data_IF_846132517473
#
_entry.id   IF_846132517473
#
_cell.length_a   1.000
_cell.length_b   1.000
_cell.length_c   1.000
_cell.angle_alpha   90.00
_cell.angle_beta   90.00
_cell.angle_gamma   90.00
#
_symmetry.space_group_name_H-M   'P 1'
#
loop_
_entity.id
_entity.type
_entity.pdbx_description
1 polymer ?
#
# COMPACT_ATOMS: atom_id res chain seq x y z
N UNK A 1 -1.15 -22.23 16.56
CA UNK A 1 -1.65 -20.58 16.63
C UNK A 1 -0.63 -19.38 15.98
N UNK A 2 0.11 -19.43 15.74
CA UNK A 2 0.67 -18.50 15.35
C UNK A 2 1.13 -18.88 13.37
N UNK A 3 1.07 -19.88 13.06
CA UNK A 3 0.58 -20.12 11.38
C UNK A 3 -1.07 -18.96 11.13
N UNK A 4 -1.88 -18.94 11.76
CA UNK A 4 -3.07 -18.70 11.11
C UNK A 4 -2.43 -16.42 11.29
N UNK A 5 -2.07 -16.47 13.08
CA UNK A 5 -1.19 -14.69 12.52
C UNK A 5 -0.43 -14.52 10.94
N UNK A 6 0.37 -15.11 11.14
CA UNK A 6 1.47 -15.17 9.95
C UNK A 6 0.43 -15.50 8.68
N UNK A 7 -0.94 -16.18 8.52
CA UNK A 7 -1.58 -15.61 7.43
C UNK A 7 -2.61 -15.13 7.43
N UNK A 8 -3.22 -13.94 8.35
CA UNK A 8 -3.71 -13.02 8.26
C UNK A 8 -3.01 -11.28 8.07
N UNK A 9 -1.87 -11.68 8.39
CA UNK A 9 -0.76 -10.53 8.01
C UNK A 9 -0.30 -10.29 6.97
N UNK A 10 -0.31 -11.44 6.15
CA UNK A 10 -0.27 -11.45 4.70
C UNK A 10 -1.07 -11.11 3.71
N UNK A 11 -2.49 -11.31 4.44
CA UNK A 11 -3.84 -10.73 3.75
C UNK A 11 -3.66 -9.52 4.26
N UNK A 12 -3.88 -9.03 5.22
CA UNK A 12 -3.31 -7.76 5.43
C UNK A 12 -2.93 -6.57 4.71
N UNK A 13 -1.38 -7.19 4.11
CA UNK A 13 -0.31 -6.85 3.34
C UNK A 13 -1.15 -6.41 2.07
N UNK A 14 -1.54 -7.63 1.29
CA UNK A 14 -2.40 -7.34 0.18
C UNK A 14 -3.75 -6.65 -0.02
N UNK A 15 -4.25 -6.48 1.28
CA UNK A 15 -5.37 -5.18 0.98
C UNK A 15 -4.76 -3.91 1.02
N UNK A 16 -3.66 -3.96 1.66
CA UNK A 16 -3.13 -2.62 2.17
C UNK A 16 -2.45 -2.10 0.74
N UNK A 17 -1.89 -3.22 -0.31
CA UNK A 17 -1.74 -2.93 -1.49
C UNK A 17 -2.96 -2.29 -2.47
N UNK A 18 -3.57 -3.22 -2.30
CA UNK A 18 -4.79 -3.04 -3.32
C UNK A 18 -5.23 -1.06 -3.05
N UNK A 19 -5.77 -1.28 -1.66
CA UNK A 19 -5.82 0.07 -1.33
C UNK A 19 -5.07 1.70 -1.81
N UNK A 20 -3.72 0.93 -1.51
CA UNK A 20 -3.24 2.17 -2.04
C UNK A 20 -2.83 2.70 -3.58
N UNK A 21 -3.01 1.46 -4.19
CA UNK A 21 -2.69 1.27 -5.96
C UNK A 21 -4.39 2.46 -6.37
N UNK A 22 -5.44 1.79 -5.59
CA UNK A 22 -6.63 2.32 -6.14
C UNK A 22 -6.94 3.90 -5.78
N UNK A 23 -6.06 4.35 -4.54
CA UNK A 23 -5.53 6.00 -4.01
C UNK A 23 -5.41 6.55 -5.55
N UNK A 24 -4.04 5.87 -6.02
CA UNK A 24 -3.20 6.07 -7.35
C UNK A 24 -4.35 6.77 -7.81
N UNK A 25 -4.98 5.23 -8.66
CA UNK A 25 -5.94 5.17 -10.06
C UNK A 25 -6.55 5.87 -9.63
N UNK A 26 -6.74 6.48 -8.64
CA UNK A 26 -8.43 7.49 -8.13
C UNK A 26 -7.89 8.97 -8.34
N UNK A 27 -6.79 9.30 -8.07
CA UNK A 27 -6.29 10.37 -7.64
C UNK A 27 -5.71 10.87 -9.13
N UNK A 28 -5.19 9.75 -10.36
CA UNK A 28 -5.16 10.78 -11.71
C UNK A 28 -6.41 10.99 -12.47
N UNK A 29 -7.13 10.67 -11.72
CA UNK A 29 -8.88 11.27 -12.93
C UNK A 29 -9.00 12.72 -12.70
N UNK A 30 -7.78 13.35 -12.25
CA UNK A 30 -8.46 14.88 -12.30
C UNK A 30 -6.70 15.65 -11.64
N UNK A 31 -6.68 16.43 -12.19
CA UNK A 31 -5.60 17.59 -11.76
C UNK A 31 -5.67 18.07 -10.41
N UNK A 32 -5.59 18.60 -9.73
CA UNK A 32 -5.36 19.24 -8.60
C UNK A 32 -4.74 18.71 -7.14
N UNK A 33 -3.93 19.68 -5.91
CA UNK A 33 -3.41 19.49 -4.97
C UNK A 33 -4.06 18.70 -3.94
N UNK A 34 -4.99 18.57 -3.88
CA UNK A 34 -5.91 17.16 -3.35
C UNK A 34 -5.46 15.82 -3.78
N UNK A 35 -5.97 15.94 -5.30
CA UNK A 35 -5.43 14.70 -5.75
C UNK A 35 -3.85 14.35 -5.54
N UNK A 36 -3.20 15.00 -5.68
CA UNK A 36 -1.54 15.09 -6.16
C UNK A 36 -1.21 14.38 -4.14
N UNK A 37 -1.85 15.22 -3.20
CA UNK A 37 -1.78 14.65 -1.75
C UNK A 37 -2.18 12.33 -1.67
N UNK A 38 -3.11 12.99 -2.25
CA UNK A 38 -3.81 11.56 -2.65
C UNK A 38 -2.81 10.23 -3.17
N UNK A 39 -2.46 11.05 -4.27
CA UNK A 39 -1.21 9.71 -5.10
C UNK A 39 -0.33 9.50 -4.50
N UNK A 40 0.58 10.66 -3.51
CA UNK A 40 1.17 10.81 -3.02
C UNK A 40 1.42 9.91 -1.80
N UNK A 41 0.28 9.47 -1.07
CA UNK A 41 -0.23 8.94 -0.04
C UNK A 41 -0.04 7.45 -0.45
N UNK A 42 -0.88 6.87 -1.38
CA UNK A 42 -0.76 6.02 -1.68
C UNK A 42 0.54 5.50 -2.64
N UNK A 43 1.91 6.16 -2.89
CA UNK A 43 2.86 5.76 -3.15
C UNK A 43 3.60 5.64 -2.20
N UNK A 44 3.43 6.80 -1.19
CA UNK A 44 4.20 6.19 0.35
C UNK A 44 3.98 4.55 0.85
N UNK A 45 2.31 4.70 0.77
CA UNK A 45 2.02 3.46 1.44
C UNK A 45 2.53 2.03 0.46
N UNK A 46 2.27 2.23 -0.87
CA UNK A 46 3.55 1.07 -1.76
C UNK A 46 4.92 0.85 -1.35
N UNK A 47 5.61 1.67 -1.27
CA UNK A 47 6.87 2.08 -0.96
C UNK A 47 7.46 1.28 0.50
N UNK A 48 6.29 1.74 1.50
CA UNK A 48 6.57 1.30 2.77
C UNK A 48 5.81 0.04 2.88
N UNK A 49 5.27 -0.95 2.72
CA UNK A 49 5.21 -2.09 1.91
C UNK A 49 5.98 -2.76 1.33
N UNK A 50 6.83 -2.65 0.54
CA UNK A 50 7.76 -2.59 -0.55
C UNK A 50 9.67 -2.68 0.42
N UNK A 51 9.47 -1.71 1.17
CA UNK A 51 10.35 -1.62 2.28
C UNK A 51 9.98 -2.88 3.78
N UNK A 52 9.42 -2.87 3.69
CA UNK A 52 8.82 -4.32 4.44
C UNK A 52 9.21 -4.97 4.48
N UNK A 53 8.62 -6.00 2.87
CA UNK A 53 9.11 -6.86 2.11
C UNK A 53 10.57 -6.98 2.36
N UNK A 54 11.29 -6.40 1.76
CA UNK A 54 12.61 -6.04 1.27
C UNK A 54 13.57 -6.44 3.00
N UNK A 55 13.23 -5.81 3.68
CA UNK A 55 13.80 -5.85 4.98
C UNK A 55 13.58 -7.22 5.18
N UNK A 56 12.75 -7.92 5.46
CA UNK A 56 12.24 -8.92 6.04
C UNK A 56 13.06 -10.20 4.96
N UNK A 57 13.40 -10.30 3.59
CA UNK A 57 13.83 -10.78 2.60
C UNK A 57 15.55 -10.65 2.48
N UNK A 58 15.99 -9.58 2.84
CA UNK A 58 17.14 -9.40 2.95
C UNK A 58 18.01 -9.66 4.43
#
# INVERSE_FOLDING_TARGET
MEGKILLAVKIVKIILFVVFLMMIIWGQKQVGYVNLGVILAGLGGLLMLLYSYNKKYR
#
